data_IF_620690041972
#
_entry.id   IF_620690041972
#
_cell.length_a   1.000
_cell.length_b   1.000
_cell.length_c   1.000
_cell.angle_alpha   90.00
_cell.angle_beta   90.00
_cell.angle_gamma   90.00
#
_symmetry.space_group_name_H-M   'P 1'
#
loop_
_entity.id
_entity.type
_entity.pdbx_description
1 polymer ?
#
# COMPACT_ATOMS: atom_id res chain seq x y z
N UNK A 1 5.84 22.82 -9.49
CA UNK A 1 7.10 21.44 -10.11
C UNK A 1 7.93 20.37 -9.85
N UNK A 2 8.90 21.10 -9.25
CA UNK A 2 10.13 20.07 -8.96
C UNK A 2 9.49 18.81 -8.19
N UNK A 3 8.52 19.19 -6.77
CA UNK A 3 8.12 17.85 -6.16
C UNK A 3 6.99 17.22 -6.82
N UNK A 4 6.37 17.70 -7.55
CA UNK A 4 5.35 17.00 -8.66
C UNK A 4 5.85 16.38 -9.27
N UNK A 5 7.05 16.34 -10.07
CA UNK A 5 7.92 15.55 -11.06
C UNK A 5 8.57 14.45 -10.30
N UNK A 6 9.14 14.83 -9.26
CA UNK A 6 10.19 13.52 -7.95
C UNK A 6 8.67 12.52 -7.58
N UNK A 7 7.39 12.89 -7.20
CA UNK A 7 6.40 12.49 -7.15
C UNK A 7 6.26 10.93 -8.39
N UNK A 8 6.08 11.73 -9.08
CA UNK A 8 5.20 11.36 -10.83
C UNK A 8 6.72 9.99 -11.05
N UNK A 9 7.71 10.44 -10.99
CA UNK A 9 8.84 9.46 -11.40
C UNK A 9 8.63 8.35 -10.06
N UNK A 10 8.82 8.57 -9.10
CA UNK A 10 8.84 7.87 -7.51
C UNK A 10 7.60 6.77 -8.16
N UNK A 11 6.48 7.19 -8.31
CA UNK A 11 5.05 6.34 -8.61
C UNK A 11 5.37 5.18 -9.34
N UNK A 12 6.07 5.39 -10.44
CA UNK A 12 6.31 4.36 -11.50
C UNK A 12 7.95 3.50 -11.33
N UNK A 13 7.97 3.56 -9.90
CA UNK A 13 9.07 2.49 -9.40
C UNK A 13 8.89 1.10 -9.60
N UNK A 14 7.48 0.74 -8.51
CA UNK A 14 7.53 -0.27 -8.66
C UNK A 14 6.71 -1.19 -9.38
N UNK A 15 6.50 -0.50 -10.87
CA UNK A 15 6.13 -1.14 -12.08
C UNK A 15 7.78 -1.70 -12.56
N UNK A 16 8.65 -1.05 -12.47
CA UNK A 16 9.73 -0.75 -12.77
C UNK A 16 10.44 -1.71 -12.18
N UNK A 17 10.68 -2.03 -11.31
CA UNK A 17 10.98 -2.97 -10.26
C UNK A 17 10.07 -4.96 -10.60
N UNK A 18 9.06 -4.48 -11.10
CA UNK A 18 8.27 -5.92 -11.52
C UNK A 18 8.61 -6.40 -12.52
N UNK A 19 9.37 -5.57 -13.39
CA UNK A 19 10.26 -5.62 -14.38
C UNK A 19 11.10 -6.15 -14.49
N UNK A 20 12.12 -6.12 -13.46
CA UNK A 20 12.95 -6.66 -13.11
C UNK A 20 12.99 -8.12 -12.46
N UNK A 21 12.04 -7.90 -11.55
CA UNK A 21 11.20 -9.66 -11.09
C UNK A 21 10.81 -10.33 -12.18
N UNK A 22 10.17 -10.05 -13.05
CA UNK A 22 10.23 -10.63 -14.40
C UNK A 22 10.80 -11.51 -15.36
N UNK A 23 12.33 -10.18 -15.43
CA UNK A 23 13.22 -10.67 -15.99
C UNK A 23 14.21 -12.26 -15.27
N UNK A 24 14.00 -11.95 -13.85
CA UNK A 24 14.63 -12.57 -13.05
C UNK A 24 13.93 -13.92 -13.36
N UNK A 25 12.61 -14.31 -13.01
CA UNK A 25 12.02 -15.51 -13.12
C UNK A 25 11.97 -15.72 -14.27
N UNK A 26 12.36 -14.90 -15.22
CA UNK A 26 12.23 -16.05 -16.47
C UNK A 26 13.94 -16.52 -16.85
N UNK A 27 14.60 -15.72 -16.14
CA UNK A 27 15.91 -16.43 -16.30
C UNK A 27 16.69 -17.37 -15.41
N UNK A 28 15.73 -17.79 -14.58
CA UNK A 28 15.96 -18.57 -13.26
C UNK A 28 15.45 -19.84 -13.71
N UNK A 29 16.19 -21.01 -13.28
CA UNK A 29 15.46 -22.71 -12.71
C UNK A 29 14.07 -22.58 -12.43
N UNK A 30 13.06 -23.71 -12.66
CA UNK A 30 11.78 -23.46 -12.58
C UNK A 30 11.93 -23.68 -10.69
N UNK A 31 12.63 -24.14 -10.23
CA UNK A 31 12.75 -24.53 -8.89
C UNK A 31 13.79 -23.31 -7.51
N UNK A 32 13.89 -22.47 -8.41
CA UNK A 32 14.60 -21.63 -7.66
C UNK A 32 13.67 -20.35 -7.53
N UNK A 33 14.01 -19.88 -6.00
CA UNK A 33 12.59 -18.78 -5.72
C UNK A 33 13.94 -17.59 -5.96
N UNK A 34 13.39 -15.99 -5.82
CA UNK A 34 13.56 -15.05 -5.41
C UNK A 34 13.37 -14.41 -4.20
N UNK A 35 14.75 -14.10 -3.50
CA UNK A 35 14.61 -13.20 -2.10
C UNK A 35 14.91 -12.05 -2.51
N UNK A 36 13.59 -11.03 -2.11
CA UNK A 36 14.36 -9.29 -2.55
C UNK A 36 14.39 -9.05 -1.22
N UNK A 37 15.61 -8.88 -0.74
CA UNK A 37 16.77 -8.87 0.48
C UNK A 37 16.65 -7.45 1.05
N UNK A 38 16.96 -6.54 -0.05
CA UNK A 38 16.53 -5.19 0.68
C UNK A 38 15.37 -3.79 -0.44
N UNK A 39 14.54 -3.60 0.03
CA UNK A 39 13.70 -2.75 -0.43
C UNK A 39 13.52 -1.41 0.24
N UNK A 40 13.48 -0.09 -0.31
CA UNK A 40 12.87 1.31 0.07
C UNK A 40 12.90 2.10 -0.95
N UNK A 41 12.69 3.48 -0.12
CA UNK A 41 13.23 4.79 -1.65
C UNK A 41 14.13 4.91 -1.02
N UNK A 42 15.43 5.23 -2.37
CA UNK A 42 16.78 5.64 -1.69
C UNK A 42 17.15 6.61 -1.21
N UNK A 43 18.00 6.82 -0.26
CA UNK A 43 18.04 8.02 0.61
C UNK A 43 17.56 8.17 1.43
N UNK A 44 16.75 6.93 2.05
CA UNK A 44 15.71 7.44 3.54
C UNK A 44 16.24 7.33 4.95
N UNK A 45 17.72 7.29 4.65
CA UNK A 45 18.57 7.53 5.54
C UNK A 45 19.65 8.73 5.84
N UNK A 46 19.13 9.82 4.45
CA UNK A 46 19.73 10.33 4.43
C UNK A 46 18.60 12.01 5.18
N UNK A 47 17.32 11.59 5.20
CA UNK A 47 16.27 12.10 5.95
C UNK A 47 14.88 11.48 5.90
N UNK A 48 14.49 12.49 7.11
CA UNK A 48 12.91 11.42 7.81
C UNK A 48 12.51 11.26 6.36
N UNK A 49 12.16 10.10 6.41
CA UNK A 49 10.54 9.75 5.83
C UNK A 49 9.38 10.42 5.32
N UNK A 50 8.69 10.88 4.10
CA UNK A 50 8.19 11.74 4.37
C UNK A 50 6.71 10.50 3.91
N UNK A 51 5.28 11.16 3.59
CA UNK A 51 4.29 10.93 2.84
C UNK A 51 4.81 10.31 1.81
N UNK A 52 5.65 10.86 0.73
CA UNK A 52 6.24 10.45 -0.23
C UNK A 52 6.17 8.49 -0.11
N UNK A 53 7.22 8.46 0.24
CA UNK A 53 7.80 7.24 1.07
C UNK A 53 6.83 6.38 1.57
N UNK A 54 5.80 7.08 2.36
CA UNK A 54 4.45 6.40 2.80
C UNK A 54 3.89 5.34 1.76
N UNK A 55 3.35 6.57 0.53
CA UNK A 55 2.76 6.09 -0.66
C UNK A 55 3.52 4.75 -1.31
N UNK A 56 4.41 5.03 -1.82
CA UNK A 56 6.04 4.27 -2.33
C UNK A 56 6.20 2.87 -1.77
N UNK A 57 5.85 2.51 -0.19
CA UNK A 57 5.45 1.80 0.42
C UNK A 57 4.26 0.94 0.36
N UNK A 58 3.38 1.35 0.23
CA UNK A 58 2.16 1.46 0.14
C UNK A 58 2.10 0.22 -1.53
N UNK A 59 2.34 0.77 -2.22
CA UNK A 59 2.16 0.49 -4.15
C UNK A 59 3.45 -0.95 -3.69
N UNK A 60 4.38 -0.77 -3.22
CA UNK A 60 5.60 -2.19 -3.06
C UNK A 60 5.06 -3.21 -2.52
N UNK A 61 3.87 -3.05 -1.46
CA UNK A 61 3.18 -4.21 -0.99
C UNK A 61 2.19 -4.29 -2.09
N UNK A 62 1.54 -3.39 -2.17
CA UNK A 62 0.58 -3.74 -3.20
C UNK A 62 0.89 -4.52 -4.45
N UNK A 63 1.93 -4.67 -4.79
CA UNK A 63 2.79 -5.21 -6.03
C UNK A 63 3.34 -6.41 -5.51
N UNK A 64 4.40 -6.47 -4.22
CA UNK A 64 3.92 -7.78 -3.75
C UNK A 64 3.43 -9.00 -3.33
N UNK A 65 2.34 -8.61 -2.83
CA UNK A 65 1.17 -9.41 -2.70
C UNK A 65 0.19 -9.50 -3.97
N UNK A 66 0.32 -8.88 -5.33
CA UNK A 66 -0.09 -9.21 -6.59
C UNK A 66 0.97 -9.96 -6.92
N UNK A 67 2.25 -10.11 -7.09
CA UNK A 67 3.05 -11.04 -7.96
C UNK A 67 4.13 -11.98 -6.88
N UNK A 68 4.11 -12.06 -5.50
CA UNK A 68 4.85 -12.71 -4.89
C UNK A 68 4.66 -14.09 -5.77
N UNK A 69 3.27 -14.75 -5.90
CA UNK A 69 3.46 -16.24 -6.17
C UNK A 69 3.89 -16.48 -6.88
N UNK A 70 3.26 -15.55 -8.33
CA UNK A 70 3.58 -15.56 -9.65
C UNK A 70 5.12 -15.26 -9.97
N UNK A 71 5.83 -14.90 -9.29
CA UNK A 71 7.09 -14.52 -9.69
C UNK A 71 7.97 -15.57 -8.40
N UNK A 72 7.59 -16.17 -7.63
CA UNK A 72 7.85 -17.09 -6.99
C UNK A 72 8.98 -16.21 -5.81
N UNK A 73 8.19 -15.52 -5.77
CA UNK A 73 9.61 -14.38 -4.35
C UNK A 73 8.36 -15.20 -2.80
N UNK A 74 8.82 -15.80 -2.14
CA UNK A 74 8.40 -15.70 -0.71
C UNK A 74 8.28 -15.18 0.04
N UNK A 75 9.79 -13.40 -0.20
CA UNK A 75 10.77 -13.12 0.86
C UNK A 75 10.29 -11.67 0.27
N UNK A 76 9.93 -10.36 0.82
CA UNK A 76 10.37 -9.26 0.55
C UNK A 76 10.76 -8.32 1.78
N UNK A 77 12.53 -7.82 1.91
CA UNK A 77 12.44 -7.03 3.53
C UNK A 77 12.73 -6.01 3.16
N UNK A 78 11.82 -5.21 4.20
CA UNK A 78 12.56 -3.60 3.97
C UNK A 78 13.68 -3.20 4.91
N UNK A 79 14.36 -2.62 4.04
CA UNK A 79 15.90 -2.09 4.60
C UNK A 79 15.71 -1.14 4.75
N UNK A 80 15.78 0.01 5.87
CA UNK A 80 15.76 -0.67 7.03
C UNK A 80 14.24 -0.23 8.08
N UNK A 81 13.75 -0.61 9.08
CA UNK A 81 12.29 -0.70 9.48
C UNK A 81 12.57 0.58 10.92
N UNK A 82 13.72 0.57 11.31
CA UNK A 82 14.32 1.28 12.68
C UNK A 82 15.18 2.35 12.13
N UNK A 83 14.58 3.66 12.72
CA UNK A 83 15.64 5.05 12.61
C UNK A 83 15.53 5.40 11.10
N UNK A 84 15.18 4.10 9.74
CA UNK A 84 15.67 4.72 8.74
C UNK A 84 14.46 4.68 7.96
N UNK A 85 13.53 4.16 7.99
CA UNK A 85 12.62 3.91 7.41
C UNK A 85 10.80 3.85 8.02
N UNK A 86 10.68 3.12 8.69
CA UNK A 86 9.09 2.39 9.22
C UNK A 86 8.89 3.26 10.59
N UNK A 87 9.48 3.35 11.30
CA UNK A 87 9.83 3.96 12.83
C UNK A 87 10.95 4.93 13.43
N UNK A 88 11.35 5.58 13.78
CA UNK A 88 12.07 6.20 14.98
C UNK A 88 11.67 5.90 16.66
N UNK A 89 12.88 5.62 17.05
CA UNK A 89 12.91 5.39 17.87
C UNK A 89 13.59 6.52 18.59
N UNK A 90 12.96 6.98 19.97
CA UNK A 90 13.40 8.05 20.79
C UNK A 90 13.91 7.35 22.32
N UNK A 91 14.85 8.13 23.06
CA UNK A 91 14.99 7.55 24.30
C UNK A 91 13.56 7.11 24.85
N UNK A 92 12.46 7.99 25.49
CA UNK A 92 11.29 8.02 26.22
C UNK A 92 9.82 7.26 25.26
N UNK A 93 10.27 7.54 23.72
CA UNK A 93 9.36 7.19 22.82
C UNK A 93 9.24 6.59 21.45
N UNK A 94 8.43 5.95 21.04
CA UNK A 94 8.37 5.43 19.45
C UNK A 94 6.94 5.90 18.53
N UNK A 95 7.90 6.19 17.35
CA UNK A 95 6.25 6.57 16.55
C UNK A 95 6.61 6.09 14.97
N UNK A 96 5.69 6.28 14.45
CA UNK A 96 5.95 5.44 13.14
C UNK A 96 5.64 6.69 11.92
N UNK A 97 6.81 7.02 11.39
CA UNK A 97 6.51 7.52 9.74
C UNK A 97 5.55 7.11 9.01
N UNK A 98 5.81 7.83 7.75
CA UNK A 98 4.36 7.57 7.07
C UNK A 98 4.76 6.12 5.96
N UNK A 99 5.88 5.72 6.26
CA UNK A 99 6.43 4.11 5.83
C UNK A 99 5.37 3.00 6.39
N UNK A 100 6.03 3.52 7.75
CA UNK A 100 5.25 2.86 9.23
C UNK A 100 3.83 3.08 9.36
N UNK A 101 3.15 3.92 9.01
CA UNK A 101 1.57 4.32 9.09
C UNK A 101 1.18 3.40 7.90
N UNK A 102 2.01 3.06 6.82
CA UNK A 102 1.55 2.40 4.96
C UNK A 102 1.26 0.92 5.70
N UNK A 103 2.55 0.12 6.44
CA UNK A 103 2.97 -1.06 6.68
C UNK A 103 1.81 -1.17 8.11
N UNK A 104 1.84 -0.58 8.80
CA UNK A 104 0.09 -0.48 9.45
C UNK A 104 -1.00 -0.43 9.34
N UNK A 105 -1.24 0.17 8.48
CA UNK A 105 -2.49 -0.25 7.45
C UNK A 105 -2.75 -1.41 6.65
N UNK A 106 -1.36 -1.68 6.13
CA UNK A 106 -1.29 -2.88 4.84
C UNK A 106 -1.40 -4.20 5.88
N UNK A 107 -0.70 -4.29 7.09
CA UNK A 107 -0.97 -5.42 8.16
C UNK A 107 -2.04 -6.45 8.36
N UNK A 108 -3.80 -5.24 7.87
CA UNK A 108 -4.86 -6.03 7.99
C UNK A 108 -4.95 -7.55 6.72
N UNK A 109 -4.24 -7.03 5.90
CA UNK A 109 -3.59 -8.60 4.67
C UNK A 109 -3.40 -9.76 5.34
N UNK A 110 -2.36 -9.72 6.31
CA UNK A 110 -1.73 -10.64 7.03
C UNK A 110 -2.25 -12.08 7.27
N UNK A 111 -2.30 -13.24 7.25
CA UNK A 111 -2.92 -13.92 6.97
C UNK A 111 -3.94 -14.28 6.16
N UNK A 112 -4.45 -13.60 5.17
CA UNK A 112 -5.83 -13.50 4.61
C UNK A 112 -5.10 -13.58 2.70
N UNK A 113 -6.07 -14.75 2.35
CA UNK A 113 -6.15 -15.15 0.78
C UNK A 113 -6.62 -14.30 -0.10
N UNK A 114 -5.58 -13.84 -0.70
CA UNK A 114 -5.54 -12.84 -2.08
C UNK A 114 -6.94 -12.69 -2.69
N UNK A 115 -7.33 -11.94 -3.18
CA UNK A 115 -8.67 -12.16 -4.30
C UNK A 115 -8.46 -11.34 -5.55
N UNK A 116 -9.63 -11.96 -6.74
CA UNK A 116 -9.62 -11.36 -7.74
C UNK A 116 -10.22 -9.94 -7.94
N UNK A 117 -9.73 -8.99 -8.02
CA UNK A 117 -10.87 -7.37 -8.26
C UNK A 117 -10.69 -7.30 -9.89
N UNK A 118 -11.35 -6.82 -10.11
CA UNK A 118 -12.34 -6.45 -11.55
C UNK A 118 -11.79 -5.30 -11.27
N UNK A 119 -11.51 -4.63 -12.85
CA UNK A 119 -11.97 -2.95 -13.56
C UNK A 119 -11.65 -2.11 -12.42
N UNK A 120 -10.15 -2.87 -12.36
CA UNK A 120 -9.02 -1.62 -11.91
C UNK A 120 -7.87 -2.27 -12.23
N UNK A 121 -6.72 -0.79 -12.41
CA UNK A 121 -5.51 -1.07 -12.71
C UNK A 121 -4.21 -1.41 -12.22
N UNK A 122 -3.28 -1.87 -12.32
CA UNK A 122 -2.12 -2.27 -11.99
C UNK A 122 -2.00 -2.17 -10.56
N UNK A 123 -2.21 -3.00 -9.28
CA UNK A 123 -1.90 -2.45 -8.00
C UNK A 123 -2.62 -1.60 -7.51
N UNK A 124 -3.65 -0.91 -7.33
CA UNK A 124 -3.81 0.08 -7.09
C UNK A 124 -5.35 -0.79 -5.88
N UNK A 125 -5.55 -2.12 -6.04
CA UNK A 125 -6.33 -2.17 -4.86
C UNK A 125 -5.72 -4.00 -4.54
N UNK A 126 -5.83 -3.60 -3.40
CA UNK A 126 -5.62 -5.63 -2.88
C UNK A 126 -6.87 -5.41 -2.07
N UNK A 127 -7.29 -7.16 -2.52
CA UNK A 127 -8.31 -7.31 -1.28
C UNK A 127 -8.03 -8.81 -0.86
N UNK A 128 -8.15 -8.95 0.54
CA UNK A 128 -7.77 -10.34 1.20
C UNK A 128 -9.09 -10.90 1.97
N UNK A 129 -9.63 -12.34 2.12
CA UNK A 129 -10.74 -12.83 3.33
C UNK A 129 -9.50 -13.63 4.03
N UNK A 130 -9.90 -13.42 5.39
CA UNK A 130 -9.07 -13.94 6.42
C UNK A 130 -9.83 -15.46 6.58
N UNK A 131 -9.95 -15.92 7.51
CA UNK A 131 -10.12 -17.31 8.11
C UNK A 131 -11.64 -16.99 9.41
N UNK A 132 -11.69 -15.83 9.74
CA UNK A 132 -12.81 -15.19 10.12
C UNK A 132 -14.36 -14.72 9.15
N UNK A 133 -13.73 -14.35 7.99
CA UNK A 133 -14.80 -14.06 6.75
C UNK A 133 -14.70 -12.83 6.50
N UNK A 134 -13.83 -11.74 7.08
CA UNK A 134 -13.27 -9.92 6.65
C UNK A 134 -12.87 -10.26 5.68
N UNK A 135 -13.51 -9.29 4.25
CA UNK A 135 -12.71 -8.86 3.41
C UNK A 135 -12.07 -7.65 3.88
N UNK A 136 -11.20 -8.08 3.52
CA UNK A 136 -9.88 -6.32 3.53
C UNK A 136 -9.93 -5.74 2.15
N UNK A 137 -10.14 -4.40 2.20
CA UNK A 137 -9.28 -3.89 0.75
C UNK A 137 -8.87 -2.87 1.12
N UNK A 138 -7.56 -2.78 0.66
CA UNK A 138 -6.82 -1.43 -0.05
C UNK A 138 -6.84 -0.98 -0.75
N UNK A 139 -6.79 0.10 -1.35
CA UNK A 139 -7.24 1.20 -2.06
C UNK A 139 -6.13 2.15 -2.24
N UNK A 140 -5.22 2.67 -3.06
CA UNK A 140 -4.83 3.94 -3.67
C UNK A 140 -4.89 4.78 -4.70
N UNK A 141 -5.00 5.98 -4.20
CA UNK A 141 -5.11 7.06 -5.22
C UNK A 141 -3.61 7.84 -5.44
N UNK A 142 -3.41 7.51 -6.50
CA UNK A 142 -2.13 8.17 -6.95
C UNK A 142 -1.97 9.33 -7.52
N UNK A 143 -3.09 9.97 -7.87
CA UNK A 143 -3.29 11.20 -8.28
C UNK A 143 -2.72 12.41 -7.55
N UNK A 144 -2.13 13.09 -8.70
CA UNK A 144 -1.74 14.11 -7.58
C UNK A 144 -2.24 15.52 -7.22
N UNK A 145 -3.45 15.70 -7.48
CA UNK A 145 -4.55 16.51 -7.17
C UNK A 145 -5.95 16.09 -7.41
N UNK A 146 -6.31 14.81 -7.97
CA UNK A 146 -7.48 14.69 -8.38
C UNK A 146 -8.30 13.97 -7.48
N UNK A 147 -9.00 13.29 -7.07
CA UNK A 147 -10.00 12.62 -6.35
C UNK A 147 -10.33 11.00 -6.92
N UNK A 148 -10.31 10.30 -6.21
CA UNK A 148 -10.48 8.88 -7.09
C UNK A 148 -11.73 8.13 -6.25
N UNK A 149 -12.60 7.74 -7.20
CA UNK A 149 -13.80 6.73 -6.55
C UNK A 149 -14.01 5.42 -7.01
N UNK A 150 -13.96 4.46 -5.83
CA UNK A 150 -14.11 3.19 -6.39
C UNK A 150 -15.24 2.91 -5.62
N UNK A 151 -16.14 1.85 -6.84
CA UNK A 151 -17.16 1.55 -6.31
C UNK A 151 -16.87 -0.19 -6.21
N UNK A 152 -17.78 -0.76 -5.10
CA UNK A 152 -17.48 -2.04 -4.83
C UNK A 152 -18.99 -2.53 -4.51
N UNK A 153 -19.55 -3.48 -4.73
CA UNK A 153 -20.94 -4.40 -4.63
C UNK A 153 -20.63 -4.45 -3.11
N UNK A 154 -22.11 -4.48 -2.27
CA UNK A 154 -21.99 -4.13 -0.50
C UNK A 154 -21.81 -5.62 -1.00
N UNK A 155 -20.94 -5.99 -0.10
CA UNK A 155 -21.20 -7.79 0.84
C UNK A 155 -21.23 -8.35 1.70
N UNK A 156 -21.44 -7.03 3.02
CA UNK A 156 -21.86 -7.37 4.65
C UNK A 156 -21.39 -6.26 5.25
N UNK A 157 -21.41 -6.30 6.52
CA UNK A 157 -21.09 -4.90 7.36
C UNK A 157 -19.83 -4.46 7.51
N UNK A 158 -19.86 -3.34 7.39
CA UNK A 158 -18.20 -2.47 7.27
C UNK A 158 -17.74 -2.32 9.20
N UNK A 159 -17.00 -2.89 9.27
CA UNK A 159 -15.91 -3.07 10.26
C UNK A 159 -15.47 -1.52 10.68
N UNK A 160 -14.40 -1.19 9.48
CA UNK A 160 -13.57 -0.05 9.45
C UNK A 160 -13.32 0.70 8.26
N UNK A 161 -13.35 1.70 8.19
CA UNK A 161 -12.69 2.21 6.96
C UNK A 161 -12.05 3.49 7.74
N UNK A 162 -10.96 3.64 6.62
CA UNK A 162 -10.13 4.77 6.89
C UNK A 162 -8.73 5.23 5.72
N UNK A 163 -8.49 6.34 6.17
CA UNK A 163 -7.90 7.25 4.71
C UNK A 163 -6.26 7.41 5.25
N UNK A 164 -5.26 7.00 4.86
CA UNK A 164 -3.99 7.77 4.96
C UNK A 164 -4.04 8.86 3.73
N UNK A 165 -3.87 10.30 4.35
CA UNK A 165 -3.88 11.25 3.02
C UNK A 165 -2.14 12.04 3.16
N UNK A 166 -1.56 12.28 2.13
CA UNK A 166 -0.22 13.24 2.00
C UNK A 166 -0.65 14.31 1.95
N UNK A 167 -0.92 15.42 2.56
CA UNK A 167 -1.11 16.72 2.59
C UNK A 167 -0.33 17.56 1.90
N UNK A 168 1.03 17.37 2.57
CA UNK A 168 1.96 17.97 1.89
C UNK A 168 3.36 16.66 1.64
N UNK A 169 4.63 16.65 0.85
CA UNK A 169 5.42 15.85 0.96
C UNK A 169 7.14 16.04 1.14
N UNK A 170 6.53 17.09 2.07
CA UNK A 170 8.32 17.58 2.69
C UNK A 170 8.66 16.50 3.71
N UNK A 171 10.13 16.60 3.76
CA UNK A 171 11.11 15.41 4.50
C UNK A 171 10.27 15.10 5.88
N UNK A 172 9.63 14.37 6.89
CA UNK A 172 9.29 13.94 8.01
C UNK A 172 7.55 13.94 8.29
N UNK A 173 7.40 14.55 7.20
CA UNK A 173 5.80 14.63 7.06
C UNK A 173 5.00 13.62 7.29
N UNK A 174 4.65 13.14 8.37
CA UNK A 174 3.56 11.41 8.08
C UNK A 174 2.28 12.03 7.46
N UNK A 175 1.58 10.51 7.38
CA UNK A 175 0.34 11.14 6.99
C UNK A 175 -0.65 11.30 7.92
N UNK A 176 -1.84 12.24 7.53
CA UNK A 176 -2.94 12.29 8.34
C UNK A 176 -3.96 11.29 8.15
N UNK A 177 -4.33 11.08 8.83
CA UNK A 177 -5.42 9.46 9.40
C UNK A 177 -6.45 10.13 9.58
N UNK A 178 -7.56 9.86 8.45
CA UNK A 178 -8.90 10.44 8.42
C UNK A 178 -10.13 8.65 8.33
N UNK A 179 -11.38 9.07 8.77
CA UNK A 179 -12.36 8.39 8.18
C UNK A 179 -12.46 8.35 6.57
N UNK A 180 -12.41 7.49 6.06
CA UNK A 180 -12.51 7.11 4.53
C UNK A 180 -13.99 8.00 4.24
N UNK A 181 -14.23 8.54 3.13
CA UNK A 181 -15.29 8.71 2.66
C UNK A 181 -16.03 7.76 1.75
N UNK A 182 -17.45 7.30 2.75
CA UNK A 182 -17.93 6.22 1.84
C UNK A 182 -19.46 6.69 1.94
N UNK A 183 -20.07 6.24 0.70
CA UNK A 183 -21.74 6.23 0.02
C UNK A 183 -21.73 5.32 -0.02
N UNK A 184 -22.97 4.52 0.60
CA UNK A 184 -24.00 3.55 0.48
C UNK A 184 -25.05 3.72 -0.25
N UNK A 185 -25.49 3.30 -1.37
CA UNK A 185 -26.66 3.49 -2.26
C UNK A 185 -26.65 2.28 -3.05
N UNK A 186 -28.34 2.18 -3.51
CA UNK A 186 -28.44 0.59 -4.12
C UNK A 186 -27.92 -0.62 -3.82
N UNK A 187 -27.30 -1.29 -3.28
CA UNK A 187 -26.05 -1.74 -2.29
C UNK A 187 -25.21 -1.80 -3.34
N UNK A 188 -24.65 -0.51 -3.43
CA UNK A 188 -23.22 -0.03 -4.14
C UNK A 188 -22.67 0.55 -2.92
N UNK A 189 -20.98 0.30 -2.52
CA UNK A 189 -20.24 0.60 -1.83
C UNK A 189 -19.25 2.16 -2.65
N UNK A 190 -19.31 3.35 -2.88
CA UNK A 190 -18.96 4.30 -3.35
C UNK A 190 -17.63 4.52 -2.27
N UNK A 191 -16.81 4.73 -2.43
CA UNK A 191 -15.43 5.21 -1.50
C UNK A 191 -14.65 5.66 -2.61
N UNK A 192 -14.50 7.54 -1.61
CA UNK A 192 -13.97 8.79 -2.28
C UNK A 192 -12.49 8.86 -1.87
N UNK A 193 -11.90 8.42 -2.40
CA UNK A 193 -10.05 8.80 -1.96
C UNK A 193 -9.60 10.75 -2.41
N UNK A 194 -9.26 11.34 -1.18
CA UNK A 194 -8.25 12.28 -1.19
C UNK A 194 -7.62 12.10 -2.39
N UNK A 195 -6.68 12.52 -3.26
CA UNK A 195 -5.23 12.92 -4.00
C UNK A 195 -4.12 12.37 -2.86
N UNK A 196 -3.10 11.55 -3.66
CA UNK A 196 -2.24 11.14 -2.78
C UNK A 196 -2.60 10.37 -1.34
N UNK A 197 -3.29 8.97 -1.51
CA UNK A 197 -3.87 8.67 -0.27
C UNK A 197 -3.69 6.87 -0.52
N UNK A 198 -3.68 6.37 0.82
CA UNK A 198 -3.41 5.13 0.81
C UNK A 198 -5.32 4.63 1.53
N UNK A 199 -5.69 4.49 1.45
CA UNK A 199 -7.63 3.89 2.18
C UNK A 199 -7.47 2.31 2.35
N UNK A 200 -8.16 1.98 3.13
CA UNK A 200 -8.55 0.70 4.52
C UNK A 200 -10.07 0.58 4.09
N UNK A 201 -10.67 -0.36 3.83
CA UNK A 201 -12.31 -0.89 4.51
C UNK A 201 -11.50 -2.38 4.85
N UNK A 202 -12.15 -2.62 6.06
CA UNK A 202 -12.74 -3.79 6.10
C UNK A 202 -14.09 -4.26 6.38
N UNK A 203 -15.03 -5.83 5.90
CA UNK A 203 -16.27 -5.90 6.02
C UNK A 203 -16.25 -7.55 6.29
N UNK A 204 -17.38 -7.60 7.39
CA UNK A 204 -17.48 -8.28 7.80
C UNK A 204 -18.44 -9.19 6.34
N UNK A 205 -18.09 -10.66 6.04
CA UNK A 205 -19.13 -11.57 5.41
C UNK A 205 -20.23 -11.87 5.94
N UNK A 206 -19.72 -12.67 7.19
CA UNK A 206 -21.17 -13.31 8.30
C UNK A 206 -21.85 -11.91 8.72
N UNK A 207 -23.23 -12.47 8.69
CA UNK A 207 -24.44 -12.00 9.26
C UNK A 207 -24.27 -11.54 10.78
#
# INVERSE_FOLDING_TARGET
>A
EGMERCYNEMIRMPIHNLGILRRLHDMLPEKTFISYDEWNLWKTWCRNPSSMEGIFTAQMLHMFMHESEKQRMPMACYFEPVNEGAMQVHPDHTELTATGQAFALLSRHAGGKLCTVDGVEDFEVVATIDDHHVLTLTMLNLNWQEETTYSLNKCGTILENKVLQAENLLPGTPFTENPLMIHVKDDIIKAKLPPRSVACISISLVE
#
